data_IF_012325336857
#
_entry.id   IF_012325336857
#
_cell.length_a   1.000
_cell.length_b   1.000
_cell.length_c   1.000
_cell.angle_alpha   90.00
_cell.angle_beta   90.00
_cell.angle_gamma   90.00
#
_symmetry.space_group_name_H-M   'P 1'
#
loop_
_entity.id
_entity.type
_entity.pdbx_description
1 polymer ?
#
# COMPACT_ATOMS: atom_id res chain seq x y z
N UNK A 1 -1.27 15.40 -6.07
CA UNK A 1 -0.21 15.61 -4.96
C UNK A 1 0.60 14.79 -5.17
N UNK A 2 1.58 14.30 -5.96
CA UNK A 2 3.41 13.53 -5.28
C UNK A 2 3.20 13.78 -3.69
N UNK A 3 3.13 12.86 -3.11
CA UNK A 3 3.82 12.73 -1.64
C UNK A 3 4.96 12.09 -1.64
N UNK A 4 6.20 12.93 -1.71
CA UNK A 4 7.55 12.60 -1.32
C UNK A 4 7.88 12.27 -0.03
N UNK A 5 7.72 10.94 0.13
CA UNK A 5 8.51 10.55 1.73
C UNK A 5 7.31 10.29 2.25
N UNK A 6 7.17 9.25 3.10
CA UNK A 6 7.15 9.12 4.64
C UNK A 6 6.80 7.18 4.54
N UNK A 7 7.26 6.55 4.32
CA UNK A 7 7.47 5.08 4.98
C UNK A 7 8.82 5.03 5.68
N UNK A 8 9.30 6.09 6.23
CA UNK A 8 10.66 6.40 7.21
C UNK A 8 10.11 6.17 8.25
N UNK A 9 8.87 5.68 8.65
CA UNK A 9 8.61 5.89 10.24
C UNK A 9 7.73 4.55 10.55
N UNK A 10 6.66 3.93 9.62
CA UNK A 10 5.60 2.97 9.85
C UNK A 10 6.66 1.72 10.32
N UNK A 11 7.50 1.79 9.74
CA UNK A 11 8.17 0.40 9.82
C UNK A 11 8.44 0.00 11.40
N UNK A 12 9.04 1.49 11.87
CA UNK A 12 9.86 1.44 13.13
C UNK A 12 8.84 1.83 14.27
N UNK A 13 7.23 1.40 13.86
CA UNK A 13 6.37 1.92 14.75
C UNK A 13 5.97 3.31 15.47
N UNK A 14 6.72 4.26 14.67
CA UNK A 14 6.09 5.96 14.46
C UNK A 14 4.79 6.73 13.82
N UNK A 15 4.24 5.30 13.06
CA UNK A 15 2.96 6.17 12.54
C UNK A 15 3.56 6.85 11.25
N UNK A 16 2.27 7.49 10.68
CA UNK A 16 2.14 8.19 9.67
C UNK A 16 2.64 9.88 9.51
N UNK A 17 1.81 10.01 11.22
CA UNK A 17 2.10 11.23 11.56
C UNK A 17 1.10 12.08 11.00
N UNK A 18 0.69 13.50 11.94
CA UNK A 18 -0.47 14.23 11.96
C UNK A 18 -0.74 14.79 10.31
N UNK A 19 0.81 15.29 9.88
CA UNK A 19 0.49 16.06 8.73
C UNK A 19 0.41 15.52 7.61
N UNK A 20 1.03 14.25 7.38
CA UNK A 20 0.73 13.35 6.53
C UNK A 20 -1.14 12.97 6.22
N UNK A 21 -1.05 12.28 7.65
CA UNK A 21 -2.86 12.05 7.45
C UNK A 21 -3.74 13.28 7.41
N UNK A 22 -3.67 14.63 7.49
CA UNK A 22 -4.20 15.93 7.35
C UNK A 22 -3.93 16.17 5.54
N UNK A 23 -2.97 15.65 4.59
CA UNK A 23 -2.63 15.69 3.35
C UNK A 23 -3.27 14.54 2.83
N UNK A 24 -3.36 13.37 3.33
CA UNK A 24 -4.17 12.12 2.74
C UNK A 24 -5.90 12.23 3.09
N UNK A 25 -6.27 12.94 3.84
CA UNK A 25 -7.70 13.37 3.77
C UNK A 25 -8.31 14.07 3.01
N UNK A 26 -7.23 14.96 2.47
CA UNK A 26 -7.77 15.90 1.19
C UNK A 26 -7.43 15.09 -0.39
N UNK A 27 -6.55 13.48 -0.26
CA UNK A 27 -6.76 13.12 -1.68
C UNK A 27 -8.06 12.16 -1.81
N UNK A 28 -8.54 11.79 -3.20
CA UNK A 28 -9.73 11.78 -3.64
C UNK A 28 -9.69 9.87 -3.54
N UNK A 29 -8.20 9.34 -3.98
CA UNK A 29 -8.17 7.69 -4.72
C UNK A 29 -6.62 7.51 -3.40
N UNK A 30 -6.69 6.38 -2.50
CA UNK A 30 -5.56 6.09 -2.17
C UNK A 30 -4.61 5.05 -2.46
N UNK A 31 -3.41 5.14 -2.72
CA UNK A 31 -3.01 3.84 -3.63
C UNK A 31 -1.59 3.68 -2.65
N UNK A 32 -1.94 2.37 -2.10
CA UNK A 32 -1.40 1.32 -1.01
C UNK A 32 -0.08 1.00 -1.89
N UNK A 33 1.37 1.25 -1.95
CA UNK A 33 2.06 0.66 -1.98
C UNK A 33 2.65 -0.49 -1.19
N UNK A 34 2.86 -1.36 -1.44
CA UNK A 34 3.46 -2.83 -0.44
C UNK A 34 4.32 -3.35 -1.02
N UNK A 35 5.56 -3.14 -0.08
CA UNK A 35 6.73 -4.16 -0.35
C UNK A 35 6.62 -5.78 -0.13
N UNK A 36 6.57 -6.58 -1.84
CA UNK A 36 6.61 -8.27 -1.21
C UNK A 36 7.25 -8.50 -0.31
N UNK A 37 8.39 -7.93 -0.83
CA UNK A 37 9.54 -8.38 0.45
C UNK A 37 9.83 -7.94 1.35
N UNK A 38 8.96 -7.46 2.13
CA UNK A 38 8.40 -7.17 3.56
C UNK A 38 8.17 -8.38 4.95
N UNK A 39 8.33 -8.51 5.84
CA UNK A 39 8.20 -9.90 6.22
C UNK A 39 6.71 -10.46 6.41
N UNK A 40 5.66 -9.07 6.47
CA UNK A 40 4.34 -9.33 6.65
C UNK A 40 3.73 -7.90 5.84
N UNK A 41 3.45 -8.16 4.16
CA UNK A 41 2.85 -7.57 3.43
C UNK A 41 1.60 -7.07 3.35
N UNK A 42 0.67 -8.24 4.42
CA UNK A 42 -0.81 -8.29 4.88
C UNK A 42 -0.72 -6.81 5.92
N UNK A 43 0.39 -7.35 7.08
CA UNK A 43 0.11 -6.53 8.18
C UNK A 43 0.84 -5.08 8.11
N UNK A 44 1.52 -5.22 6.87
CA UNK A 44 1.68 -3.54 6.92
C UNK A 44 1.14 -2.64 6.18
N UNK A 45 -0.18 -3.31 5.27
CA UNK A 45 -1.51 -2.52 4.98
C UNK A 45 -2.34 -2.06 6.01
N UNK A 46 -2.54 -3.81 6.43
CA UNK A 46 -3.63 -3.70 7.33
C UNK A 46 -3.51 -2.27 8.56
N UNK A 47 -2.16 -2.09 9.48
CA UNK A 47 -1.55 -1.32 10.14
C UNK A 47 -1.74 0.01 9.44
N UNK A 48 -1.46 0.63 8.47
CA UNK A 48 -1.68 1.78 7.06
C UNK A 48 -3.34 1.74 7.28
N UNK A 49 -3.92 0.52 6.83
CA UNK A 49 -5.23 1.31 7.00
C UNK A 49 -5.84 1.30 8.30
N UNK A 50 -5.30 0.82 9.62
CA UNK A 50 -6.26 1.18 11.09
C UNK A 50 -5.84 2.44 11.30
N UNK A 51 -4.34 2.84 10.88
CA UNK A 51 -3.90 4.54 11.31
C UNK A 51 -4.74 5.22 10.73
N UNK A 52 -5.36 5.20 9.62
CA UNK A 52 -5.94 6.05 8.59
C UNK A 52 -7.55 6.20 9.35
N UNK A 53 -8.34 5.14 9.65
CA UNK A 53 -9.30 4.85 10.50
C UNK A 53 -9.26 5.57 11.72
N UNK A 54 -8.48 5.33 12.38
CA UNK A 54 -8.21 5.97 13.81
C UNK A 54 -8.07 7.27 13.59
N UNK A 55 -7.27 8.08 12.65
CA UNK A 55 -7.49 9.44 12.30
C UNK A 55 -8.79 9.90 12.07
N UNK A 56 -9.62 9.44 10.67
CA UNK A 56 -10.96 9.41 10.38
C UNK A 56 -11.85 8.45 9.60
N UNK A 57 -12.74 7.83 10.49
CA UNK A 57 -13.65 6.89 10.13
C UNK A 57 -13.96 6.70 9.02
N UNK A 58 -14.29 7.89 8.21
CA UNK A 58 -14.32 8.31 6.24
C UNK A 58 -13.04 7.76 5.52
N UNK A 59 -12.24 7.30 6.23
CA UNK A 59 -11.18 7.22 5.19
C UNK A 59 -11.12 5.84 5.00
N UNK A 60 -11.64 4.91 5.69
CA UNK A 60 -11.91 3.58 4.71
C UNK A 60 -12.72 3.50 3.32
N UNK A 61 -13.64 4.28 3.25
CA UNK A 61 -14.83 4.77 2.11
C UNK A 61 -14.27 5.26 0.85
N UNK A 62 -12.80 5.95 1.24
CA UNK A 62 -12.04 6.57 0.34
C UNK A 62 -12.01 4.79 -1.18
N UNK A 63 -12.10 5.69 -2.26
CA UNK A 63 -11.04 4.37 -3.46
C UNK A 63 -9.93 4.44 -2.85
N UNK A 64 -9.61 3.08 -2.63
CA UNK A 64 -8.25 2.80 -2.81
C UNK A 64 -7.97 1.29 -3.49
N UNK A 65 -6.12 1.26 -3.60
CA UNK A 65 -6.55 0.53 -4.83
C UNK A 65 -4.99 0.03 -3.70
N UNK A 66 -4.27 -0.92 -3.76
CA UNK A 66 -3.19 -1.90 -3.45
C UNK A 66 -2.10 -2.16 -4.26
N UNK A 67 -0.82 -1.82 -4.62
CA UNK A 67 0.05 -1.91 -5.46
C UNK A 67 0.90 -3.42 -4.77
N UNK A 68 1.37 -3.94 -5.08
CA UNK A 68 2.20 -5.54 -4.57
C UNK A 68 3.23 -4.97 -5.19
N UNK A 69 4.62 -4.35 -4.84
CA UNK A 69 6.09 -3.58 -5.53
C UNK A 69 7.26 -4.83 -5.54
N UNK A 70 8.08 -4.36 -5.81
CA UNK A 70 9.18 -5.58 -5.52
C UNK A 70 9.10 -7.15 -6.32
N UNK A 71 8.21 -7.13 -7.59
CA UNK A 71 7.94 -8.48 -7.44
C UNK A 71 8.72 -8.72 -8.66
N UNK A 72 9.80 -8.28 -9.34
CA UNK A 72 11.15 -8.50 -9.53
C UNK A 72 12.13 -9.46 -9.15
N UNK A 73 12.02 -9.75 -7.64
CA UNK A 73 12.32 -10.44 -6.30
C UNK A 73 12.10 -11.45 -7.17
N UNK A 74 12.73 -12.61 -6.84
CA UNK A 74 12.61 -14.23 -7.27
C UNK A 74 11.73 -14.72 -5.64
N UNK A 75 11.71 -14.33 -4.81
CA UNK A 75 11.42 -14.55 -3.52
C UNK A 75 9.85 -13.84 -3.12
N UNK A 76 9.87 -12.64 -4.28
CA UNK A 76 8.12 -11.84 -3.78
C UNK A 76 7.60 -12.82 -5.20
N UNK A 77 8.53 -12.85 -6.19
CA UNK A 77 7.75 -13.32 -7.43
C UNK A 77 7.35 -14.73 -7.13
N UNK A 78 7.62 -15.78 -6.50
CA UNK A 78 7.26 -17.21 -6.09
C UNK A 78 6.47 -17.14 -5.60
N UNK A 79 5.79 -16.29 -4.55
CA UNK A 79 4.69 -15.79 -3.69
C UNK A 79 3.58 -15.11 -4.05
N UNK A 80 4.19 -14.16 -5.07
CA UNK A 80 3.10 -12.90 -6.08
C UNK A 80 1.54 -13.53 -5.80
N UNK A 81 0.82 -14.35 -6.74
CA UNK A 81 -0.37 -14.80 -6.32
C UNK A 81 -0.60 -14.96 -5.26
N UNK A 82 0.00 -15.82 -4.34
CA UNK A 82 -0.44 -16.01 -3.11
C UNK A 82 -0.60 -14.47 -1.90
N UNK A 83 0.22 -13.92 -1.90
CA UNK A 83 0.31 -12.22 -1.32
C UNK A 83 -0.85 -11.45 -1.89
N UNK A 84 -1.18 -11.56 -3.01
CA UNK A 84 -1.59 -10.37 -4.24
C UNK A 84 -3.48 -11.07 -3.56
N UNK A 85 -3.93 -12.56 -3.29
CA UNK A 85 -5.05 -12.84 -3.20
C UNK A 85 -5.26 -12.54 -1.17
N UNK A 86 -4.16 -12.87 -0.95
CA UNK A 86 -4.23 -11.90 0.71
C UNK A 86 -4.59 -10.97 0.84
N UNK A 87 -3.80 -9.80 0.19
CA UNK A 87 -4.51 -8.66 -0.21
C UNK A 87 -5.51 -8.33 -0.51
N UNK A 88 -5.84 -9.03 -1.62
CA UNK A 88 -7.70 -9.04 -2.23
C UNK A 88 -8.39 -9.27 -0.81
N UNK A 89 -8.10 -9.98 -0.06
CA UNK A 89 -8.70 -10.82 0.84
C UNK A 89 -9.06 -9.26 1.97
N UNK A 90 -7.94 -8.98 2.16
CA UNK A 90 -8.06 -7.74 3.51
C UNK A 90 -7.98 -6.78 2.89
N UNK A 91 -7.71 -6.02 1.93
CA UNK A 91 -8.82 -5.20 1.18
C UNK A 91 -10.29 -5.25 1.31
N UNK A 92 -10.83 -6.00 0.72
CA UNK A 92 -12.18 -6.08 0.34
C UNK A 92 -12.72 -5.69 -0.84
N UNK A 93 -11.37 -5.80 -1.90
CA UNK A 93 -11.61 -5.51 -3.01
C UNK A 93 -10.88 -5.65 -3.92
N UNK A 94 -10.94 -5.90 -5.51
CA UNK A 94 -10.08 -6.42 -6.77
C UNK A 94 -9.01 -5.44 -7.09
N UNK A 95 -9.12 -4.58 -6.40
CA UNK A 95 -8.50 -3.12 -7.28
C UNK A 95 -6.90 -3.71 -6.42
N UNK A 96 -5.64 -4.27 -6.86
CA UNK A 96 -4.81 -4.85 -5.73
C UNK A 96 -3.94 -5.39 -7.67
N UNK A 97 -2.43 -4.88 -7.87
CA UNK A 97 -1.97 -4.77 -8.65
C UNK A 97 -0.58 -5.73 -8.46
N UNK A 98 0.42 -5.44 -9.43
CA UNK A 98 1.90 -6.10 -8.97
C UNK A 98 2.33 -4.92 -10.04
N UNK A 99 3.32 -4.66 -9.54
CA UNK A 99 4.31 -3.99 -10.02
C UNK A 99 6.05 -3.89 -9.80
N UNK A 100 6.86 -3.77 -10.27
CA UNK A 100 8.08 -3.82 -9.70
C UNK A 100 8.54 -1.88 -10.57
N UNK A 101 8.96 -1.19 -9.77
CA UNK A 101 9.11 -0.14 -9.81
C UNK A 101 10.64 0.03 -10.28
N UNK A 102 11.34 -1.32 -10.05
CA UNK A 102 12.69 -1.35 -10.14
C UNK A 102 12.79 -1.65 -11.87
N UNK A 103 12.57 -2.67 -12.43
CA UNK A 103 12.26 -3.04 -13.74
C UNK A 103 11.39 -2.30 -14.88
N UNK A 104 10.60 -1.74 -14.24
CA UNK A 104 8.75 -0.46 -14.69
C UNK A 104 8.38 -1.64 -15.26
N UNK A 105 8.20 -2.56 -14.64
CA UNK A 105 7.25 -4.10 -15.09
C UNK A 105 5.86 -3.30 -14.55
N UNK A 106 5.08 -2.95 -15.37
CA UNK A 106 3.71 -2.85 -15.21
C UNK A 106 3.23 -1.42 -14.61
N UNK A 107 4.44 -0.14 -14.38
CA UNK A 107 4.16 0.75 -13.32
C UNK A 107 3.70 1.85 -14.44
N UNK A 108 3.55 1.43 -15.65
CA UNK A 108 2.89 2.69 -16.57
C UNK A 108 1.34 2.52 -16.36
N UNK A 109 0.44 1.16 -16.04
CA UNK A 109 -0.88 1.11 -15.98
C UNK A 109 -1.38 1.50 -14.76
N UNK A 110 -0.52 2.70 -14.05
CA UNK A 110 -0.54 3.39 -12.84
C UNK A 110 -0.52 4.41 -12.92
N UNK A 111 -0.17 4.97 -14.47
CA UNK A 111 -0.47 6.24 -14.67
C UNK A 111 -1.80 6.53 -15.32
#
# INVERSE_FOLDING_TARGET
ADIPGLLEGAHTGRGLGMAFLRHVERCRILVHVVSGASPDPVGDFLAINQELELFNPKMKDKMQVVVLNKVDLPEVSEQADDLKRKLVDAAGHSRVMEVSAATGYRAQELM
#
